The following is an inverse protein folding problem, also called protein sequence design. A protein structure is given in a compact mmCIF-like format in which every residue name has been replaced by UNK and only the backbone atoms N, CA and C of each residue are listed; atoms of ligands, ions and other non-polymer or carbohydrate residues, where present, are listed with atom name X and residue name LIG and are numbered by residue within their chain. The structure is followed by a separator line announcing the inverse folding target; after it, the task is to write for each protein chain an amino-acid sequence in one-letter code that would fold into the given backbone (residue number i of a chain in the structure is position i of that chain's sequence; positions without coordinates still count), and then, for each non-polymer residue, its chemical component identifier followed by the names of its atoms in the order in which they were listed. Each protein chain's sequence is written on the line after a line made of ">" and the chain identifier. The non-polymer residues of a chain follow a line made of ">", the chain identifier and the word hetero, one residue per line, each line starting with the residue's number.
data_IF_624615187493
#
_entry.id   IF_624615187493
#
_cell.length_a   1.000
_cell.length_b   1.000
_cell.length_c   1.000
_cell.angle_alpha   90.00
_cell.angle_beta   90.00
_cell.angle_gamma   90.00
#
_symmetry.space_group_name_H-M   'P 1'
#
loop_
_entity.id
_entity.type
_entity.pdbx_description
1 polymer ?
#
# COMPACT_ATOMS: atom_id res chain seq x y z
N UNK A 1 12.39 20.96 38.00
CA UNK A 1 11.41 21.24 37.14
C UNK A 1 11.46 22.37 35.90
N UNK A 2 11.72 21.55 34.81
CA UNK A 2 11.48 20.60 33.91
C UNK A 2 12.51 20.64 32.47
N UNK A 3 13.09 19.77 32.65
CA UNK A 3 13.41 18.89 31.53
C UNK A 3 12.56 18.32 30.08
N UNK A 4 13.04 18.70 29.04
CA UNK A 4 12.04 17.39 28.12
C UNK A 4 10.72 18.30 27.37
N UNK A 5 11.23 19.35 26.70
CA UNK A 5 9.98 19.12 25.13
C UNK A 5 10.46 19.22 23.80
N UNK A 6 12.25 19.06 24.05
CA UNK A 6 12.57 19.41 22.53
C UNK A 6 12.23 17.56 22.55
N UNK A 7 11.93 17.34 21.58
CA UNK A 7 12.11 16.11 20.80
C UNK A 7 10.65 15.14 20.01
N UNK A 8 9.40 15.65 20.23
CA UNK A 8 8.33 14.81 20.03
C UNK A 8 7.80 15.37 18.68
N UNK A 9 8.00 16.07 17.66
CA UNK A 9 7.66 16.01 16.15
C UNK A 9 8.54 16.00 15.03
N UNK A 10 9.44 15.10 15.24
CA UNK A 10 10.40 14.36 13.99
C UNK A 10 10.08 13.07 14.19
N UNK A 11 9.42 11.94 14.69
CA UNK A 11 9.25 10.61 14.56
C UNK A 11 8.02 10.27 14.29
N UNK A 12 7.45 10.57 13.61
CA UNK A 12 6.46 10.15 12.58
C UNK A 12 5.95 10.69 11.02
N UNK A 13 7.28 10.10 10.37
CA UNK A 13 7.57 10.51 8.66
C UNK A 13 8.58 9.23 8.31
N UNK A 14 8.03 8.21 8.69
CA UNK A 14 8.73 7.40 8.30
C UNK A 14 8.70 5.70 7.47
N UNK A 15 6.82 5.80 7.55
CA UNK A 15 6.27 4.61 7.68
C UNK A 15 5.58 4.51 6.08
N UNK A 16 5.75 5.83 5.65
CA UNK A 16 5.39 5.97 4.15
C UNK A 16 5.70 5.65 2.66
N UNK A 17 5.04 4.83 1.94
CA UNK A 17 5.97 4.67 0.26
C UNK A 17 5.57 6.38 -0.54
N UNK A 18 7.47 6.83 -0.53
CA UNK A 18 7.59 7.53 -1.02
C UNK A 18 7.20 8.06 -2.50
N UNK A 19 6.54 9.31 -3.24
CA UNK A 19 5.91 9.13 -4.88
C UNK A 19 7.28 8.34 -5.44
N UNK A 20 8.22 8.70 -5.16
CA UNK A 20 9.31 8.07 -6.50
C UNK A 20 9.07 6.58 -6.29
N UNK A 21 8.73 6.00 -5.30
CA UNK A 21 8.75 4.25 -5.03
C UNK A 21 7.47 3.97 -5.57
N UNK A 22 6.42 4.88 -5.38
CA UNK A 22 5.26 4.47 -5.79
C UNK A 22 5.47 4.21 -7.50
N UNK A 23 6.14 5.26 -7.88
CA UNK A 23 6.50 5.17 -9.61
C UNK A 23 7.05 4.15 -10.06
N UNK A 24 8.20 3.54 -9.21
CA UNK A 24 9.16 2.65 -9.59
C UNK A 24 8.03 1.30 -9.33
N UNK A 25 7.44 1.09 -8.15
CA UNK A 25 6.70 -0.02 -8.23
C UNK A 25 5.33 -0.19 -9.25
N UNK A 26 4.85 1.31 -9.53
CA UNK A 26 4.22 0.93 -11.13
C UNK A 26 4.53 0.39 -12.12
N UNK A 27 6.00 0.94 -12.39
CA UNK A 27 6.50 0.50 -13.77
C UNK A 27 6.37 -0.97 -13.69
N UNK A 28 6.81 -1.88 -12.65
CA UNK A 28 6.83 -3.20 -12.70
C UNK A 28 5.87 -4.03 -13.09
N UNK A 29 4.41 -3.16 -12.79
CA UNK A 29 3.19 -3.95 -13.45
C UNK A 29 3.09 -3.88 -14.29
N UNK A 30 2.26 -4.85 -14.79
CA UNK A 30 1.70 -5.40 -16.15
C UNK A 30 0.70 -4.11 -16.28
N UNK A 31 0.76 -3.52 -17.55
CA UNK A 31 -0.30 -3.07 -17.99
C UNK A 31 -1.66 -2.24 -17.60
N UNK A 32 -2.08 -3.24 -17.53
CA UNK A 32 -3.70 -3.66 -16.78
C UNK A 32 -3.90 -3.41 -15.28
N UNK A 33 -3.07 -4.18 -14.35
CA UNK A 33 -3.03 -3.64 -13.22
C UNK A 33 -2.68 -2.15 -12.86
N UNK A 34 -1.52 -1.81 -13.51
CA UNK A 34 -1.75 -0.23 -13.15
C UNK A 34 -2.23 0.74 -13.53
N UNK A 35 -2.91 0.48 -14.65
CA UNK A 35 -4.46 1.49 -14.89
C UNK A 35 -5.77 0.85 -13.65
N UNK A 36 -5.30 -0.12 -13.45
CA UNK A 36 -6.62 -0.23 -12.41
C UNK A 36 -6.22 0.35 -11.28
N UNK A 37 -4.91 0.20 -10.37
CA UNK A 37 -4.61 1.18 -9.50
C UNK A 37 -4.73 2.54 -9.38
N UNK A 38 -4.76 2.75 -10.60
CA UNK A 38 -4.57 4.28 -10.73
C UNK A 38 -6.29 4.64 -10.73
N UNK A 39 -7.10 4.00 -11.49
CA UNK A 39 -8.64 4.47 -11.23
C UNK A 39 -8.87 4.46 -10.41
N UNK A 40 -8.84 3.52 -9.46
CA UNK A 40 -9.39 3.34 -8.15
C UNK A 40 -8.72 4.44 -7.54
N UNK A 41 -7.34 4.69 -7.09
CA UNK A 41 -7.03 6.04 -6.54
C UNK A 41 -7.71 6.95 -6.84
N UNK A 42 -8.02 7.05 -8.33
CA UNK A 42 -8.84 8.58 -8.05
C UNK A 42 -10.57 8.14 -7.96
N UNK A 43 -10.94 7.49 -8.50
CA UNK A 43 -12.13 6.55 -7.64
C UNK A 43 -12.55 6.90 -6.14
N UNK A 44 -11.07 6.77 -5.56
CA UNK A 44 -11.34 7.06 -3.87
C UNK A 44 -10.86 8.47 -3.35
N UNK A 45 -10.13 9.21 -4.10
CA UNK A 45 -9.52 10.21 -3.75
C UNK A 45 -8.62 10.12 -2.78
N UNK A 46 -7.31 9.14 -3.27
CA UNK A 46 -6.48 8.92 -2.31
C UNK A 46 -4.95 9.16 -3.29
N UNK A 47 -3.97 9.42 -2.68
CA UNK A 47 -2.92 9.22 -3.30
C UNK A 47 -2.21 7.55 -3.38
N UNK A 48 -1.81 7.97 -4.78
CA UNK A 48 -1.51 6.47 -5.19
C UNK A 48 -0.36 5.80 -4.40
N UNK A 49 0.66 6.02 -3.62
CA UNK A 49 1.45 5.57 -2.71
C UNK A 49 0.16 4.77 -1.45
N UNK A 50 -0.64 5.74 -1.40
CA UNK A 50 -1.99 5.11 -0.05
C UNK A 50 -2.40 4.25 -0.63
N UNK A 51 -2.31 4.02 -2.16
CA UNK A 51 -3.33 3.45 -2.37
C UNK A 51 -2.52 1.79 -2.35
N UNK A 52 -1.46 1.93 -3.03
CA UNK A 52 -0.47 0.78 -2.98
C UNK A 52 -0.52 0.28 -1.93
N UNK A 53 -0.09 0.90 -0.89
CA UNK A 53 0.08 0.65 0.91
C UNK A 53 -0.96 -0.02 1.37
N UNK A 54 -2.26 0.46 0.89
CA UNK A 54 -3.24 -0.28 1.65
C UNK A 54 -3.38 -1.89 0.67
N UNK A 55 -3.11 -1.76 -0.37
CA UNK A 55 -3.49 -3.22 -1.46
C UNK A 55 -2.78 -4.44 -1.13
N UNK A 56 -1.63 -3.55 -0.42
CA UNK A 56 -0.42 -4.68 0.37
C UNK A 56 -0.58 -5.08 1.27
N UNK A 57 -0.84 -3.87 2.59
CA UNK A 57 -1.37 -4.22 4.02
C UNK A 57 -3.06 -5.09 3.96
N UNK A 58 -3.47 -4.86 3.07
CA UNK A 58 -4.86 -5.91 3.00
C UNK A 58 -4.73 -6.80 2.85
N UNK A 59 -3.18 -7.37 1.45
CA UNK A 59 -3.15 -8.53 1.17
C UNK A 59 -2.43 -9.66 2.35
N UNK A 60 -1.12 -8.51 3.36
CA UNK A 60 -1.03 -9.30 4.65
C UNK A 60 -1.49 -9.68 5.54
N UNK A 61 -2.94 -8.95 5.34
CA UNK A 61 -3.99 -9.27 6.85
C UNK A 61 -4.65 -10.39 6.73
N UNK A 62 -3.59 -11.23 7.42
CA UNK A 62 -4.54 -12.69 7.98
C UNK A 62 -6.01 -13.14 8.31
N UNK A 63 -6.96 -11.91 8.12
CA UNK A 63 -8.01 -12.45 8.18
C UNK A 63 -8.82 -11.85 6.87
N UNK A 64 -8.20 -10.99 5.82
CA UNK A 64 -8.41 -10.53 4.64
C UNK A 64 -8.81 -11.97 3.75
N UNK A 65 -9.77 -11.84 3.20
CA UNK A 65 -9.89 -13.24 1.69
C UNK A 65 -8.46 -13.37 0.92
N UNK A 66 -7.98 -14.20 1.24
CA UNK A 66 -6.54 -14.30 0.68
C UNK A 66 -6.96 -15.76 -0.68
N UNK A 67 -6.01 -15.76 -1.54
CA UNK A 67 -5.98 -16.91 -2.65
C UNK A 67 -6.49 -17.84 -1.59
N UNK A 68 -5.71 -18.20 -0.80
CA UNK A 68 -6.05 -19.55 -0.28
C UNK A 68 -7.23 -19.87 0.10
N UNK A 69 -8.04 -19.08 0.49
CA UNK A 69 -9.64 -19.33 0.23
C UNK A 69 -10.13 -19.72 -0.90
N UNK A 70 -9.02 -19.45 -2.17
CA UNK A 70 -9.92 -19.94 -3.53
C UNK A 70 -9.41 -21.23 -4.11
N UNK A 71 -9.06 -21.70 -3.34
CA UNK A 71 -8.49 -23.21 -3.49
C UNK A 71 -7.64 -23.41 -4.89
N UNK A 72 -7.20 -21.93 -5.34
CA UNK A 72 -6.40 -22.37 -6.66
C UNK A 72 -5.49 -23.75 -7.15
N UNK A 73 -6.32 -24.46 -7.77
CA UNK A 73 -5.29 -25.52 -7.80
C UNK A 73 -5.92 -27.01 -7.62
N UNK A 74 -7.36 -27.31 -7.08
CA UNK A 74 -7.80 -28.44 -7.29
C UNK A 74 -8.57 -28.98 -8.71
N UNK A 75 -7.64 -28.97 -9.65
CA UNK A 75 -7.72 -29.18 -11.04
C UNK A 75 -6.56 -29.79 -11.54
N UNK A 76 -5.78 -30.98 -11.02
CA UNK A 76 -5.51 -31.82 -11.74
C UNK A 76 -5.37 -33.24 -10.98
#
# INVERSE_FOLDING_TARGET
>A
MSASHRKNDLMQIQEQLSPASAQVILAHFPQRIREALVAHAHEIDYPIEAVLEMAIASFLDTEALGFADCKPGRGY
#
